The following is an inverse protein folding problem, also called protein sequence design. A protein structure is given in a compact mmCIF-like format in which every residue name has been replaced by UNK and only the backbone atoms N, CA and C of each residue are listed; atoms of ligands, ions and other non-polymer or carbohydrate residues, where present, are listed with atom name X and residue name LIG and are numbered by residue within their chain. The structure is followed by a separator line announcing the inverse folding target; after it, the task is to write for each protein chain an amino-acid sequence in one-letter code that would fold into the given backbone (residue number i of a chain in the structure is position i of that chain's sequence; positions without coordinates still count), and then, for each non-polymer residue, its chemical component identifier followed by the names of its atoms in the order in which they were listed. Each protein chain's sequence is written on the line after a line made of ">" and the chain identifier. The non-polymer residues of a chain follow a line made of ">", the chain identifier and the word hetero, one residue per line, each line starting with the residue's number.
data_IF_536052704231
#
_entry.id   IF_536052704231
#
_cell.length_a   1.000
_cell.length_b   1.000
_cell.length_c   1.000
_cell.angle_alpha   90.00
_cell.angle_beta   90.00
_cell.angle_gamma   90.00
#
_symmetry.space_group_name_H-M   'P 1'
#
loop_
_entity.id
_entity.type
_entity.pdbx_description
1 polymer ?
#
# COMPACT_ATOMS: atom_id res chain seq x y z
N UNK A 1 44.40 82.59 -102.72
CA UNK A 1 42.95 82.12 -102.21
C UNK A 1 42.84 83.04 -100.59
N UNK A 2 41.64 83.97 -101.21
CA UNK A 2 41.24 84.89 -100.40
C UNK A 2 41.02 85.13 -98.45
N UNK A 3 41.65 85.09 -97.99
CA UNK A 3 41.67 85.23 -96.24
C UNK A 3 40.54 85.88 -96.18
N UNK A 4 39.63 86.51 -96.83
CA UNK A 4 38.19 86.85 -96.09
C UNK A 4 37.01 86.00 -96.21
N UNK A 5 37.32 85.38 -97.40
CA UNK A 5 36.34 84.24 -97.91
C UNK A 5 36.49 83.13 -96.62
N UNK A 6 37.65 82.72 -96.11
CA UNK A 6 37.12 82.12 -95.07
C UNK A 6 37.59 82.36 -93.68
N UNK A 7 37.10 83.34 -93.49
CA UNK A 7 36.42 83.89 -92.19
C UNK A 7 35.34 84.51 -92.34
N UNK A 8 34.77 84.66 -93.22
CA UNK A 8 33.34 84.52 -93.64
C UNK A 8 32.79 83.50 -93.62
N UNK A 9 33.36 82.29 -94.02
CA UNK A 9 32.97 80.94 -94.03
C UNK A 9 32.96 80.31 -92.37
N UNK A 10 34.13 80.90 -91.57
CA UNK A 10 34.31 80.43 -90.19
C UNK A 10 33.21 81.13 -89.45
N UNK A 11 32.86 82.53 -89.85
CA UNK A 11 32.38 83.42 -88.70
C UNK A 11 30.71 82.73 -89.26
N UNK A 12 30.28 82.74 -90.59
CA UNK A 12 28.94 82.29 -90.42
C UNK A 12 28.79 80.26 -90.48
N UNK A 13 29.86 79.70 -90.35
CA UNK A 13 29.85 78.37 -89.88
C UNK A 13 29.78 78.19 -88.14
N UNK A 14 30.36 79.08 -87.84
CA UNK A 14 30.48 79.43 -86.20
C UNK A 14 28.88 79.94 -85.23
N UNK A 15 28.06 80.86 -86.56
CA UNK A 15 27.10 81.63 -85.91
C UNK A 15 25.87 80.60 -86.36
N UNK A 16 26.32 79.32 -86.97
CA UNK A 16 24.62 78.99 -87.23
C UNK A 16 25.12 77.11 -86.30
N UNK A 17 26.55 76.83 -86.10
CA UNK A 17 26.78 75.98 -86.13
C UNK A 17 26.83 75.93 -84.44
N UNK A 18 27.46 76.92 -83.64
CA UNK A 18 27.27 76.89 -82.21
C UNK A 18 25.87 76.84 -81.58
N UNK A 19 24.72 77.43 -82.21
CA UNK A 19 23.35 77.45 -81.79
C UNK A 19 22.58 75.95 -82.15
N UNK A 20 22.78 75.45 -83.56
CA UNK A 20 22.47 73.82 -83.37
C UNK A 20 23.20 72.96 -82.72
N UNK A 21 24.46 73.40 -82.07
CA UNK A 21 24.85 72.28 -81.08
C UNK A 21 24.46 72.59 -79.49
N UNK A 22 24.08 73.76 -79.52
CA UNK A 22 23.82 74.16 -77.83
C UNK A 22 22.15 73.43 -78.23
N UNK A 23 21.45 73.57 -79.52
CA UNK A 23 20.33 72.99 -79.64
C UNK A 23 20.05 71.65 -78.98
N UNK A 24 20.87 70.88 -79.76
CA UNK A 24 20.99 69.46 -79.29
C UNK A 24 21.50 69.20 -78.47
N UNK A 25 22.42 70.00 -77.86
CA UNK A 25 22.76 69.30 -75.95
C UNK A 25 21.66 69.57 -75.42
N UNK A 26 21.07 70.72 -75.60
CA UNK A 26 19.47 71.15 -74.68
C UNK A 26 18.84 69.83 -75.03
N UNK A 27 18.32 69.73 -76.45
CA UNK A 27 17.53 68.71 -76.65
C UNK A 27 17.65 67.30 -76.13
N UNK A 28 19.14 67.12 -75.73
CA UNK A 28 19.49 65.68 -75.62
C UNK A 28 19.55 65.89 -73.83
N UNK A 29 19.77 66.79 -73.12
CA UNK A 29 19.94 67.30 -71.76
C UNK A 29 18.27 67.45 -71.20
N UNK A 30 17.40 67.39 -71.97
CA UNK A 30 15.65 67.52 -71.88
C UNK A 30 15.49 65.86 -72.12
N UNK A 31 15.99 65.62 -73.19
CA UNK A 31 15.07 64.34 -73.19
C UNK A 31 16.00 63.01 -71.78
N UNK A 32 17.37 63.15 -72.27
CA UNK A 32 17.82 62.69 -70.85
C UNK A 32 17.26 63.18 -69.36
N UNK A 33 16.76 63.95 -68.90
CA UNK A 33 16.02 64.42 -67.68
C UNK A 33 14.98 63.68 -67.69
N UNK A 34 14.01 63.84 -69.20
CA UNK A 34 13.06 62.87 -69.35
C UNK A 34 12.71 61.64 -69.01
N UNK A 35 13.20 61.39 -69.24
CA UNK A 35 14.01 59.71 -68.75
C UNK A 35 14.49 58.98 -67.63
N UNK A 36 15.24 59.80 -67.18
CA UNK A 36 15.41 60.33 -65.31
C UNK A 36 14.51 60.48 -64.50
N UNK A 37 13.25 61.07 -65.04
CA UNK A 37 12.10 61.47 -64.44
C UNK A 37 10.88 60.28 -64.15
N UNK A 38 11.25 59.75 -65.63
CA UNK A 38 10.50 58.37 -65.62
C UNK A 38 10.79 56.90 -65.25
N UNK A 39 12.29 56.97 -65.20
CA UNK A 39 12.98 56.30 -64.51
C UNK A 39 12.59 56.49 -63.02
N UNK A 40 12.97 57.95 -62.14
CA UNK A 40 12.47 57.96 -60.79
C UNK A 40 11.44 57.45 -60.63
N UNK A 41 9.96 57.79 -61.58
CA UNK A 41 8.94 57.94 -60.90
C UNK A 41 8.69 56.08 -61.09
N UNK A 42 8.92 55.34 -61.54
CA UNK A 42 8.81 53.81 -61.99
C UNK A 42 9.47 53.35 -60.65
N UNK A 43 10.65 53.70 -60.35
CA UNK A 43 11.09 53.21 -59.12
C UNK A 43 10.65 53.75 -57.93
N UNK A 44 9.67 54.55 -57.43
CA UNK A 44 9.21 55.25 -56.50
C UNK A 44 7.89 54.07 -56.60
N UNK A 45 7.26 53.97 -57.82
CA UNK A 45 5.75 53.18 -57.73
C UNK A 45 6.58 52.01 -57.39
N UNK A 46 7.57 50.89 -58.37
CA UNK A 46 8.29 49.64 -57.89
C UNK A 46 8.16 49.40 -55.68
N UNK A 47 8.69 50.80 -55.32
CA UNK A 47 9.31 50.57 -54.25
C UNK A 47 7.78 50.91 -53.36
N UNK A 48 6.62 51.61 -53.90
CA UNK A 48 5.42 51.58 -53.02
C UNK A 48 5.14 50.14 -53.03
N UNK A 49 5.08 49.54 -54.22
CA UNK A 49 4.33 48.20 -54.40
C UNK A 49 4.85 46.98 -53.75
N UNK A 50 6.30 46.98 -53.52
CA UNK A 50 7.07 45.83 -52.55
C UNK A 50 6.93 46.29 -51.26
N UNK A 51 6.69 47.55 -50.46
CA UNK A 51 6.37 47.68 -49.34
C UNK A 51 4.51 47.58 -48.95
N UNK A 52 4.23 47.90 -50.25
CA UNK A 52 2.30 47.30 -49.55
C UNK A 52 2.62 45.20 -49.96
N UNK A 53 3.59 44.94 -50.52
CA UNK A 53 3.54 43.42 -50.74
C UNK A 53 4.12 43.30 -49.35
N UNK A 54 5.17 43.70 -49.08
CA UNK A 54 5.89 43.10 -47.52
C UNK A 54 4.72 43.81 -46.57
N UNK A 55 4.02 44.81 -46.22
CA UNK A 55 3.07 44.79 -45.10
C UNK A 55 1.90 43.75 -45.36
N UNK A 56 1.70 43.68 -46.55
CA UNK A 56 0.46 42.17 -46.40
C UNK A 56 0.94 41.01 -45.84
N UNK A 57 2.43 40.49 -46.54
CA UNK A 57 3.21 39.25 -46.00
C UNK A 57 3.18 39.61 -44.51
N UNK A 58 3.75 40.68 -43.77
CA UNK A 58 4.22 40.70 -42.42
C UNK A 58 2.84 40.59 -41.81
N UNK A 59 1.43 41.06 -42.26
CA UNK A 59 0.10 41.01 -41.28
C UNK A 59 -0.24 39.50 -41.98
N UNK A 60 -0.07 38.71 -43.27
CA UNK A 60 -0.55 37.31 -43.49
C UNK A 60 -0.08 36.73 -42.11
N UNK A 61 1.49 36.59 -42.12
CA UNK A 61 2.56 36.19 -40.77
C UNK A 61 1.78 35.98 -39.48
N UNK A 62 1.83 37.46 -39.28
CA UNK A 62 1.08 37.61 -37.69
C UNK A 62 0.10 36.90 -37.44
N UNK A 63 -1.08 37.06 -38.43
CA UNK A 63 -2.36 36.26 -38.43
C UNK A 63 -2.31 34.81 -38.21
N UNK A 64 -1.06 34.27 -39.11
CA UNK A 64 -1.12 32.88 -38.88
C UNK A 64 -0.29 32.48 -37.71
N UNK A 65 0.30 33.22 -37.23
CA UNK A 65 1.20 32.97 -35.84
C UNK A 65 0.23 32.97 -34.73
N UNK A 66 -0.70 34.30 -34.85
CA UNK A 66 -1.69 34.15 -33.87
C UNK A 66 -2.86 33.00 -33.77
N UNK A 67 -3.41 32.66 -35.01
CA UNK A 67 -4.09 31.27 -34.56
C UNK A 67 -3.28 29.98 -34.21
N UNK A 68 -1.88 29.50 -34.52
CA UNK A 68 -1.14 29.03 -34.12
C UNK A 68 -1.11 29.01 -32.58
N UNK A 69 -0.92 30.53 -32.39
CA UNK A 69 -0.95 30.16 -31.52
C UNK A 69 -1.75 30.19 -30.21
N UNK A 70 -3.27 30.65 -30.43
CA UNK A 70 -4.59 30.13 -29.64
C UNK A 70 -5.02 28.82 -29.80
N UNK A 71 -4.18 27.87 -30.66
CA UNK A 71 -4.45 26.83 -30.78
C UNK A 71 -3.58 26.01 -29.98
N UNK A 72 -2.54 26.50 -29.59
CA UNK A 72 -1.28 25.84 -28.54
C UNK A 72 -2.05 26.93 -27.24
N UNK A 73 -2.59 27.96 -26.59
CA UNK A 73 -3.33 28.04 -25.56
C UNK A 73 -3.88 27.31 -25.37
N UNK A 74 -5.15 26.90 -26.33
CA UNK A 74 -5.93 25.92 -26.17
C UNK A 74 -5.98 24.28 -25.84
N UNK A 75 -4.46 23.89 -26.43
CA UNK A 75 -4.07 22.49 -26.40
C UNK A 75 -3.13 22.53 -24.78
N UNK A 76 -2.68 23.38 -24.33
CA UNK A 76 -1.91 22.98 -22.92
C UNK A 76 -3.16 23.66 -21.99
N UNK A 77 -4.21 24.65 -22.63
CA UNK A 77 -5.58 24.30 -21.50
C UNK A 77 -5.89 23.30 -21.10
N UNK A 78 -6.54 22.57 -22.76
CA UNK A 78 -6.69 21.04 -22.27
C UNK A 78 -5.79 20.02 -21.88
N UNK A 79 -4.59 19.87 -21.79
CA UNK A 79 -3.33 19.38 -20.93
C UNK A 79 -3.51 19.58 -19.88
N UNK A 80 -3.72 20.65 -18.97
CA UNK A 80 -4.50 21.47 -17.28
C UNK A 80 -4.96 21.02 -17.00
N UNK A 81 -6.22 21.31 -17.86
CA UNK A 81 -7.63 20.17 -16.67
C UNK A 81 -7.00 18.73 -17.12
N UNK A 82 -6.96 18.32 -17.69
CA UNK A 82 -6.50 16.97 -17.41
C UNK A 82 -5.46 16.67 -15.89
N UNK A 83 -4.55 17.38 -16.72
CA UNK A 83 -3.31 17.04 -15.12
C UNK A 83 -4.08 17.22 -13.54
N UNK A 84 -5.03 18.27 -13.95
CA UNK A 84 -5.49 18.78 -12.65
C UNK A 84 -6.47 17.73 -12.49
N UNK A 85 -7.44 17.19 -12.99
CA UNK A 85 -8.02 16.22 -12.33
C UNK A 85 -7.51 14.58 -12.19
N UNK A 86 -6.37 15.01 -12.97
CA UNK A 86 -5.52 13.29 -12.79
C UNK A 86 -4.75 13.56 -10.98
N UNK A 87 -4.37 14.83 -10.98
CA UNK A 87 -3.91 15.08 -9.26
C UNK A 87 -4.98 14.94 -8.37
N UNK A 88 -6.10 15.24 -8.48
CA UNK A 88 -7.21 15.33 -8.30
C UNK A 88 -7.47 13.69 -7.48
N UNK A 89 -7.85 12.90 -8.77
CA UNK A 89 -8.11 11.42 -8.09
C UNK A 89 -6.82 10.65 -7.80
N UNK A 90 -5.77 10.72 -8.00
CA UNK A 90 -4.44 10.63 -7.51
C UNK A 90 -4.41 10.95 -5.93
N UNK A 91 -5.01 11.94 -5.58
CA UNK A 91 -4.86 12.32 -4.67
C UNK A 91 -5.80 11.89 -3.49
N UNK A 92 -7.23 11.21 -3.84
CA UNK A 92 -8.06 10.64 -3.68
C UNK A 92 -7.95 9.12 -3.22
N UNK A 93 -6.80 8.80 -4.52
CA UNK A 93 -6.38 7.10 -4.54
C UNK A 93 -5.42 7.01 -3.24
N UNK A 94 -4.51 8.31 -2.96
CA UNK A 94 -3.26 8.13 -1.76
C UNK A 94 -4.24 8.37 -0.88
N UNK A 95 -5.20 9.19 -0.63
CA UNK A 95 -5.89 9.15 0.61
C UNK A 95 -6.52 8.15 1.16
N UNK A 96 -7.28 7.08 0.22
CA UNK A 96 -7.67 5.85 0.26
C UNK A 96 -6.44 4.17 0.52
N UNK A 97 -5.53 4.15 -0.31
CA UNK A 97 -4.24 4.06 0.61
C UNK A 97 -3.36 4.22 2.07
N UNK A 98 -3.55 5.61 2.19
CA UNK A 98 -3.03 5.73 3.70
C UNK A 98 -4.28 5.12 5.14
N UNK A 99 -5.57 5.07 5.11
CA UNK A 99 -6.26 4.41 5.34
C UNK A 99 -6.22 3.09 5.38
N UNK A 100 -5.96 2.42 4.26
CA UNK A 100 -5.60 1.13 3.91
C UNK A 100 -4.31 0.86 5.03
N UNK A 101 -3.02 1.64 4.89
CA UNK A 101 -2.17 1.44 5.69
C UNK A 101 -1.89 1.34 7.14
N UNK A 102 -3.27 2.23 7.83
CA UNK A 102 -3.32 2.60 8.83
C UNK A 102 -4.20 1.30 9.88
N UNK A 103 -4.85 0.64 8.50
CA UNK A 103 -5.64 -0.45 9.00
C UNK A 103 -4.87 -1.65 8.89
N UNK A 104 -3.76 -1.99 8.16
CA UNK A 104 -3.00 -2.90 8.08
C UNK A 104 -2.03 -3.02 9.10
N UNK A 105 -2.02 -1.82 9.86
CA UNK A 105 -0.45 -1.44 11.48
C UNK A 105 -1.74 -1.70 12.34
N UNK A 106 -2.77 -1.65 12.20
CA UNK A 106 -3.26 -1.94 13.59
C UNK A 106 -3.82 -3.74 13.33
N UNK A 107 -3.43 -3.86 12.36
CA UNK A 107 -3.92 -5.25 12.19
C UNK A 107 -2.53 -6.11 12.68
N UNK A 108 -1.19 -5.53 12.29
CA UNK A 108 -0.24 -6.31 12.51
C UNK A 108 0.18 -6.49 13.97
N UNK A 109 -0.07 -4.93 14.77
CA UNK A 109 -0.55 -5.15 16.08
C UNK A 109 -1.11 -5.94 16.87
N UNK A 110 -2.18 -6.36 16.55
CA UNK A 110 -2.83 -7.59 16.91
C UNK A 110 -2.80 -8.94 16.55
N UNK A 111 -1.89 -9.18 15.74
CA UNK A 111 -0.67 -10.42 15.26
C UNK A 111 0.03 -10.83 16.71
N UNK A 112 1.18 -9.35 16.57
CA UNK A 112 1.79 -9.00 17.47
C UNK A 112 1.86 -9.69 18.71
N UNK A 113 0.36 -9.08 19.64
CA UNK A 113 -0.36 -9.76 20.73
C UNK A 113 -0.74 -10.88 20.70
N UNK A 114 -1.47 -11.65 19.74
CA UNK A 114 -2.09 -12.79 19.64
C UNK A 114 -0.35 -13.84 19.30
N UNK A 115 0.24 -13.26 18.29
CA UNK A 115 1.55 -13.91 18.63
C UNK A 115 2.41 -14.35 20.03
N UNK A 116 2.70 -13.13 20.99
CA UNK A 116 2.98 -13.15 22.31
C UNK A 116 1.99 -14.46 22.89
N UNK A 117 0.48 -13.71 23.05
CA UNK A 117 -0.09 -15.28 24.36
C UNK A 117 -0.05 -16.55 23.27
N UNK A 118 0.39 -16.80 22.26
CA UNK A 118 0.37 -18.40 21.57
C UNK A 118 1.78 -18.81 22.36
N UNK A 119 3.24 -17.81 22.17
CA UNK A 119 4.01 -17.85 22.88
C UNK A 119 4.08 -18.16 24.15
N UNK A 120 3.29 -17.59 24.93
CA UNK A 120 3.25 -17.54 26.57
C UNK A 120 2.02 -19.50 26.78
N UNK A 121 1.48 -19.32 26.15
CA UNK A 121 0.72 -20.13 26.39
C UNK A 121 1.10 -21.79 25.78
N UNK A 122 2.52 -21.53 24.77
CA UNK A 122 2.93 -22.53 24.16
C UNK A 122 3.94 -22.75 25.21
N UNK A 123 4.93 -22.38 26.29
CA UNK A 123 5.53 -22.28 27.11
C UNK A 123 4.83 -22.83 28.35
N UNK A 124 3.45 -22.42 28.95
CA UNK A 124 3.25 -23.02 29.56
C UNK A 124 2.41 -24.31 29.43
N UNK A 125 2.24 -24.92 28.23
CA UNK A 125 2.20 -26.59 27.61
C UNK A 125 3.64 -27.45 28.04
N UNK A 126 4.30 -26.50 27.77
CA UNK A 126 5.64 -26.93 28.12
C UNK A 126 5.99 -27.48 29.35
N UNK A 127 5.91 -26.93 30.44
CA UNK A 127 5.77 -27.11 31.67
C UNK A 127 4.84 -28.01 32.03
N UNK A 128 3.60 -28.21 31.53
CA UNK A 128 2.62 -29.13 31.88
C UNK A 128 3.45 -30.61 31.45
N UNK A 129 4.27 -30.56 30.04
CA UNK A 129 4.65 -31.85 29.60
C UNK A 129 6.14 -32.42 30.83
N UNK A 130 6.52 -31.21 31.41
CA UNK A 130 7.72 -31.82 33.13
C UNK A 130 6.50 -32.47 33.74
N UNK A 131 5.37 -32.07 34.16
CA UNK A 131 4.63 -32.73 34.96
C UNK A 131 4.23 -34.20 34.42
N UNK A 132 4.24 -34.52 33.43
CA UNK A 132 3.20 -35.66 32.38
C UNK A 132 4.90 -36.73 32.48
N UNK A 133 6.17 -35.93 32.42
CA UNK A 133 7.25 -36.83 32.63
C UNK A 133 7.49 -37.75 33.76
N UNK A 134 7.00 -36.56 35.18
CA UNK A 134 7.19 -37.21 36.14
C UNK A 134 5.96 -38.42 36.48
N UNK A 135 4.67 -38.36 36.31
CA UNK A 135 3.87 -39.11 36.20
C UNK A 135 4.42 -40.11 35.87
N UNK A 136 4.96 -40.23 34.60
CA UNK A 136 5.41 -41.85 33.73
C UNK A 136 6.36 -41.78 34.19
N UNK A 137 7.30 -41.36 35.37
CA UNK A 137 8.62 -42.16 36.05
C UNK A 137 7.88 -42.94 37.22
N UNK A 138 6.73 -42.19 38.03
CA UNK A 138 6.30 -42.67 38.88
C UNK A 138 5.55 -44.40 38.48
N UNK A 139 4.59 -44.22 36.80
CA UNK A 139 4.42 -45.46 36.09
C UNK A 139 5.76 -46.23 36.16
N UNK A 140 6.37 -45.95 35.85
CA UNK A 140 7.62 -47.14 35.57
C UNK A 140 8.25 -47.38 37.20
N UNK A 141 7.83 -46.71 38.27
CA UNK A 141 8.30 -47.11 39.84
C UNK A 141 7.17 -48.19 39.57
N UNK A 142 6.18 -47.90 39.17
CA UNK A 142 4.91 -49.15 39.84
C UNK A 142 5.17 -49.98 39.02
N UNK A 143 4.91 -50.46 37.90
CA UNK A 143 5.88 -51.49 37.28
C UNK A 143 6.83 -52.50 37.77
N UNK A 144 7.94 -51.80 38.35
CA UNK A 144 9.19 -52.53 39.12
C UNK A 144 8.35 -53.07 40.27
N UNK A 145 7.44 -52.03 41.30
CA UNK A 145 6.40 -52.86 42.31
C UNK A 145 5.92 -54.16 42.12
N UNK A 146 4.62 -53.96 40.97
CA UNK A 146 4.41 -55.64 40.37
C UNK A 146 5.29 -56.26 40.28
N UNK A 147 6.53 -56.47 39.37
CA UNK A 147 7.74 -56.91 39.08
C UNK A 147 7.95 -58.01 40.26
N UNK A 148 7.92 -57.43 41.91
CA UNK A 148 8.22 -57.85 42.76
C UNK A 148 6.89 -58.64 43.72
N UNK A 149 6.18 -58.00 43.64
CA UNK A 149 4.78 -59.16 43.97
C UNK A 149 4.58 -60.04 43.14
N UNK A 150 4.93 -60.43 41.61
CA UNK A 150 5.09 -61.81 40.85
C UNK A 150 6.09 -62.53 41.95
N UNK A 151 6.81 -61.75 42.16
CA UNK A 151 7.80 -62.85 42.35
C UNK A 151 7.57 -63.50 43.89
N UNK A 152 7.02 -62.59 44.81
CA UNK A 152 6.73 -62.62 45.84
C UNK A 152 5.76 -64.32 45.69
N UNK A 153 4.48 -63.36 44.91
CA UNK A 153 3.71 -64.75 44.25
C UNK A 153 4.19 -66.07 44.09
N UNK A 154 5.21 -65.90 43.44
CA UNK A 154 6.13 -67.27 42.95
C UNK A 154 6.50 -68.04 44.50
N UNK A 155 7.28 -67.57 45.13
CA UNK A 155 7.51 -67.82 46.86
C UNK A 155 6.51 -68.24 47.64
N UNK A 156 5.51 -67.79 47.58
CA UNK A 156 4.26 -68.47 47.99
C UNK A 156 3.71 -69.30 47.38
N UNK A 157 3.60 -69.87 46.55
CA UNK A 157 3.08 -70.66 45.48
C UNK A 157 4.34 -72.22 45.91
N UNK A 158 5.45 -71.86 45.76
CA UNK A 158 6.43 -73.05 45.92
C UNK A 158 5.77 -73.76 47.45
N UNK A 159 6.10 -72.48 48.82
CA UNK A 159 5.75 -72.92 49.90
C UNK A 159 4.23 -73.76 49.92
N UNK A 160 3.46 -73.21 49.48
CA UNK A 160 1.76 -73.92 48.99
C UNK A 160 2.42 -75.16 49.05
N UNK A 161 2.76 -75.49 47.64
CA UNK A 161 2.75 -76.91 47.40
C UNK A 161 4.21 -77.76 48.52
N UNK A 162 4.69 -76.98 49.14
CA UNK A 162 5.33 -77.86 50.28
C UNK A 162 5.02 -77.82 51.29
N UNK A 163 4.12 -77.67 51.68
CA UNK A 163 2.67 -77.49 52.56
C UNK A 163 1.67 -79.30 52.10
N UNK A 164 1.25 -78.82 50.58
CA UNK A 164 0.79 -79.69 50.53
C UNK A 164 1.19 -81.03 50.51
N UNK A 165 2.66 -81.40 50.39
CA UNK A 165 3.66 -82.45 50.15
C UNK A 165 3.71 -82.36 51.77
N UNK A 166 3.56 -82.08 52.81
CA UNK A 166 4.03 -82.12 53.95
C UNK A 166 2.46 -82.59 54.39
N UNK A 167 1.00 -82.25 53.98
CA UNK A 167 -0.12 -82.82 54.42
C UNK A 167 -0.33 -84.11 53.45
N UNK A 168 0.52 -84.60 52.61
CA UNK A 168 0.41 -86.11 51.81
C UNK A 168 0.98 -86.80 52.64
N UNK A 169 2.54 -86.44 53.50
CA UNK A 169 3.32 -87.44 54.04
C UNK A 169 2.37 -87.54 55.51
N UNK A 170 1.86 -86.57 55.97
CA UNK A 170 1.10 -86.84 57.41
C UNK A 170 -0.31 -87.50 57.06
N UNK A 171 -0.63 -87.52 56.31
CA UNK A 171 -2.01 -88.39 56.03
C UNK A 171 -1.46 -90.12 55.76
N UNK A 172 -0.45 -90.27 55.26
CA UNK A 172 0.42 -91.48 54.83
C UNK A 172 0.56 -92.05 56.26
N UNK A 173 1.54 -91.34 57.24
CA UNK A 173 1.54 -91.48 58.90
C UNK A 173 0.49 -91.93 59.37
N UNK A 174 -1.08 -90.90 59.40
CA UNK A 174 -2.06 -91.04 60.13
C UNK A 174 -2.67 -92.33 59.67
N UNK A 175 -2.38 -92.69 58.46
CA UNK A 175 -2.90 -94.33 57.83
C UNK A 175 -2.19 -95.02 58.60
N UNK A 176 -0.35 -95.29 58.40
CA UNK A 176 -0.07 -96.19 59.63
C UNK A 176 -0.16 -96.33 60.55
N UNK A 177 0.12 -95.36 61.33
CA UNK A 177 -0.93 -95.05 62.94
C UNK A 177 -2.41 -95.71 63.28
N UNK A 178 -3.15 -95.73 62.12
CA UNK A 178 -4.46 -96.41 62.09
C UNK A 178 -4.46 -97.88 61.62
N UNK A 179 -3.66 -98.20 61.40
CA UNK A 179 -3.34 -99.72 61.21
C UNK A 179 -2.80 -100.28 62.38
N UNK A 180 -1.74 -99.67 62.79
CA UNK A 180 -1.15 -100.12 64.19
C UNK A 180 -2.42 -100.15 65.70
N UNK A 181 -2.87 -98.98 65.30
CA UNK A 181 -4.10 -99.00 66.76
C UNK A 181 -5.12 -99.83 66.34
N UNK A 182 -5.94 -100.31 64.98
CA UNK A 182 -6.24 -101.27 64.72
C UNK A 182 -5.33 -102.53 65.46
N UNK A 183 -4.63 -102.99 64.98
CA UNK A 183 -3.35 -104.03 65.31
C UNK A 183 -3.28 -104.37 66.99
N UNK A 184 -3.37 -103.25 67.63
CA UNK A 184 -3.35 -103.19 69.36
C UNK A 184 -4.48 -103.48 69.84
N UNK A 185 -5.59 -103.88 68.93
CA UNK A 185 -7.10 -104.15 69.36
C UNK A 185 -7.55 -103.09 70.33
N UNK A 186 -8.03 -104.00 71.70
CA UNK A 186 -8.32 -102.74 72.91
C UNK A 186 -7.85 -101.71 73.25
N UNK A 187 -6.59 -102.20 73.40
CA UNK A 187 -5.32 -100.85 73.54
C UNK A 187 -5.19 -99.92 72.90
N UNK A 188 -5.32 -100.48 71.83
CA UNK A 188 -5.35 -99.11 70.69
C UNK A 188 -6.65 -97.90 70.30
N UNK A 189 -7.46 -98.24 71.33
CA UNK A 189 -8.70 -97.53 70.61
C UNK A 189 -8.86 -96.05 70.64
N UNK A 190 -8.00 -95.54 71.67
CA UNK A 190 -7.47 -93.90 71.83
C UNK A 190 -6.55 -93.65 70.98
N UNK A 191 -5.93 -94.60 70.06
CA UNK A 191 -4.72 -93.97 69.44
C UNK A 191 -5.21 -93.80 68.07
N UNK A 192 -6.61 -95.18 67.61
CA UNK A 192 -7.09 -94.88 66.49
C UNK A 192 -8.01 -93.93 65.88
N UNK A 193 -8.81 -93.13 67.14
CA UNK A 193 -9.28 -92.09 67.22
C UNK A 193 -8.32 -90.59 66.51
N UNK A 194 -7.16 -90.73 67.50
CA UNK A 194 -6.46 -89.79 67.37
C UNK A 194 -6.05 -89.74 65.60
N UNK A 195 -5.37 -91.23 65.16
CA UNK A 195 -4.70 -91.25 63.74
C UNK A 195 -6.20 -90.68 62.65
N UNK A 196 -7.12 -91.27 62.96
CA UNK A 196 -8.30 -91.04 62.32
C UNK A 196 -8.39 -89.46 62.15
N UNK A 197 -8.66 -88.43 63.06
CA UNK A 197 -8.26 -87.33 63.44
C UNK A 197 -7.35 -86.60 62.81
N UNK A 198 -6.02 -86.82 62.62
CA UNK A 198 -4.97 -86.59 61.70
C UNK A 198 -4.71 -86.85 60.62
N UNK A 199 -5.48 -87.78 60.56
CA UNK A 199 -5.83 -88.42 58.70
C UNK A 199 -6.81 -87.13 58.22
N UNK A 200 -8.04 -86.69 58.63
CA UNK A 200 -8.62 -85.70 58.49
C UNK A 200 -7.99 -84.36 58.31
N UNK A 201 -7.30 -84.20 59.49
CA UNK A 201 -6.82 -82.96 59.66
C UNK A 201 -5.82 -82.95 58.41
N UNK A 202 -5.27 -84.11 57.81
CA UNK A 202 -3.98 -83.90 56.73
C UNK A 202 -4.43 -83.60 55.75
N UNK A 203 -5.73 -84.41 55.17
CA UNK A 203 -6.80 -84.27 54.17
C UNK A 203 -7.49 -82.76 53.68
N UNK A 204 -7.99 -82.34 55.01
CA UNK A 204 -7.90 -81.12 55.01
C UNK A 204 -7.19 -79.71 54.37
N UNK A 205 -5.95 -79.93 55.21
CA UNK A 205 -4.53 -79.56 54.74
C UNK A 205 -4.44 -79.16 53.36
N UNK A 206 -4.19 -80.55 52.53
CA UNK A 206 -4.11 -80.73 51.03
C UNK A 206 -5.12 -80.57 50.33
N UNK A 207 -6.76 -80.37 50.84
CA UNK A 207 -7.86 -79.53 49.88
C UNK A 207 -7.14 -77.54 50.18
N UNK A 208 -7.25 -77.25 51.08
CA UNK A 208 -7.08 -75.68 51.22
C UNK A 208 -5.55 -75.43 50.92
N UNK A 209 -4.55 -76.58 50.18
CA UNK A 209 -3.52 -75.87 50.12
C UNK A 209 -4.34 -76.47 48.25
N UNK A 210 -4.68 -76.42 47.82
CA UNK A 210 -5.10 -76.63 46.47
C UNK A 210 -6.08 -75.31 46.33
N UNK A 211 -7.01 -74.81 47.26
CA UNK A 211 -7.78 -73.75 47.18
C UNK A 211 -6.53 -72.82 47.23
N UNK A 212 -5.48 -72.37 48.10
CA UNK A 212 -4.76 -71.45 47.80
C UNK A 212 -4.13 -71.27 46.43
N UNK A 213 -3.56 -72.39 46.01
CA UNK A 213 -3.22 -72.41 44.64
C UNK A 213 -3.86 -71.85 43.54
N UNK A 214 -5.13 -72.30 43.44
CA UNK A 214 -5.75 -71.80 42.48
C UNK A 214 -6.27 -70.33 42.53
N UNK A 215 -5.75 -69.34 43.72
CA UNK A 215 -6.57 -68.02 44.28
C UNK A 215 -5.11 -67.34 43.57
N UNK A 216 -4.32 -68.25 44.34
CA UNK A 216 -2.31 -67.94 43.94
C UNK A 216 -2.35 -67.56 42.28
N UNK A 217 -2.69 -68.41 41.39
CA UNK A 217 -2.72 -68.61 40.27
C UNK A 217 -3.42 -67.80 39.39
N UNK A 218 -4.79 -67.45 39.92
CA UNK A 218 -5.60 -66.34 39.11
C UNK A 218 -5.19 -65.10 39.69
N UNK A 219 -4.53 -64.87 40.87
CA UNK A 219 -3.95 -63.71 41.22
C UNK A 219 -2.49 -63.36 40.22
N UNK A 220 -1.92 -64.26 40.23
CA UNK A 220 -0.41 -64.10 39.04
C UNK A 220 -1.16 -63.20 37.76
N UNK A 221 -1.78 -64.20 36.99
CA UNK A 221 -2.47 -64.03 35.50
C UNK A 221 -3.03 -62.48 35.76
N UNK A 222 -3.59 -61.87 36.74
CA UNK A 222 -4.49 -60.80 36.85
C UNK A 222 -3.20 -59.64 37.08
N UNK A 223 -2.00 -59.94 37.72
CA UNK A 223 -0.94 -59.16 37.88
C UNK A 223 -0.12 -58.77 36.65
N UNK A 224 -0.42 -60.21 36.02
CA UNK A 224 0.71 -60.08 34.89
C UNK A 224 -0.02 -59.39 33.67
N UNK A 225 -1.58 -59.48 33.73
CA UNK A 225 -1.78 -58.71 32.68
C UNK A 225 -2.26 -57.16 33.04
N UNK A 226 -1.78 -56.63 34.41
CA UNK A 226 -1.67 -55.71 34.70
C UNK A 226 -0.41 -54.76 34.36
N UNK A 227 0.58 -55.71 34.60
CA UNK A 227 1.75 -55.33 34.43
C UNK A 227 1.98 -55.05 32.71
N UNK A 228 1.52 -56.09 32.18
CA UNK A 228 1.67 -55.83 30.30
C UNK A 228 0.78 -54.56 29.99
N UNK A 229 0.16 -54.22 30.48
CA UNK A 229 -1.16 -52.63 30.50
C UNK A 229 -0.40 -51.89 30.81
N UNK A 230 0.41 -52.00 32.10
CA UNK A 230 1.78 -50.69 32.29
C UNK A 230 2.26 -50.39 30.98
N UNK A 231 2.96 -51.81 30.80
CA UNK A 231 3.98 -51.31 29.82
C UNK A 231 3.37 -50.68 28.51
N UNK A 232 2.65 -50.88 27.98
CA UNK A 232 2.31 -50.86 26.92
C UNK A 232 1.41 -49.11 26.91
N UNK A 233 1.05 -48.69 27.81
CA UNK A 233 0.63 -47.37 28.44
C UNK A 233 1.76 -46.59 28.30
N UNK A 234 2.78 -46.99 29.11
CA UNK A 234 3.86 -46.24 29.20
C UNK A 234 4.44 -45.71 27.59
N UNK A 235 4.82 -47.21 27.08
CA UNK A 235 5.07 -46.88 25.66
C UNK A 235 4.59 -45.58 24.78
N UNK A 236 2.98 -45.93 24.99
CA UNK A 236 2.16 -44.64 24.03
C UNK A 236 2.11 -43.92 24.75
N UNK A 237 2.44 -43.29 26.09
CA UNK A 237 2.62 -42.09 26.55
C UNK A 237 3.83 -41.35 26.51
N UNK A 238 5.15 -42.14 26.21
CA UNK A 238 6.20 -41.62 25.86
C UNK A 238 6.44 -41.04 24.47
N UNK A 239 5.39 -41.94 23.64
CA UNK A 239 5.58 -41.69 22.29
C UNK A 239 4.38 -40.12 21.87
N UNK A 240 3.33 -39.96 22.79
CA UNK A 240 2.89 -38.97 23.57
C UNK A 240 3.56 -37.36 23.80
N UNK A 241 4.20 -37.75 24.68
CA UNK A 241 4.85 -36.48 25.22
C UNK A 241 5.82 -36.52 24.11
N UNK A 242 7.01 -37.33 23.37
CA UNK A 242 7.54 -36.75 21.83
C UNK A 242 7.11 -35.96 21.26
N UNK A 243 5.51 -36.41 20.52
CA UNK A 243 5.31 -35.57 19.95
C UNK A 243 4.32 -34.46 20.38
N UNK A 244 4.21 -34.31 21.70
CA UNK A 244 3.88 -32.73 22.04
C UNK A 244 5.26 -31.89 22.21
N UNK A 245 6.45 -32.33 22.44
CA UNK A 245 7.74 -31.44 22.60
C UNK A 245 8.15 -30.85 21.43
N UNK A 246 7.37 -32.08 19.95
CA UNK A 246 7.43 -31.57 18.57
C UNK A 246 7.07 -30.51 18.34
N UNK A 247 5.25 -30.82 18.70
CA UNK A 247 4.46 -29.48 18.64
C UNK A 247 4.74 -28.12 19.12
N UNK A 248 4.96 -28.29 20.57
CA UNK A 248 5.45 -26.88 21.18
C UNK A 248 7.06 -26.10 20.39
N UNK A 249 7.77 -26.95 19.80
CA UNK A 249 8.95 -26.43 19.16
C UNK A 249 8.56 -26.11 17.67
N UNK A 250 7.52 -26.16 17.03
CA UNK A 250 6.72 -25.96 15.64
C UNK A 250 6.43 -24.48 16.37
N UNK A 251 5.71 -24.73 17.16
CA UNK A 251 4.78 -23.54 17.66
C UNK A 251 5.34 -22.34 18.27
N UNK A 252 6.76 -22.51 18.90
CA UNK A 252 7.53 -21.44 18.80
C UNK A 252 8.64 -21.60 17.89
N UNK A 253 8.94 -21.68 17.06
CA UNK A 253 9.14 -21.42 14.90
C UNK A 253 8.45 -20.57 14.79
N UNK A 254 7.22 -21.17 14.55
CA UNK A 254 6.43 -20.49 13.91
C UNK A 254 6.14 -19.14 14.62
N UNK A 255 6.19 -18.96 16.09
CA UNK A 255 5.73 -18.19 16.56
C UNK A 255 6.81 -16.52 16.35
N UNK A 256 8.23 -17.12 15.95
CA UNK A 256 9.28 -16.13 15.79
C UNK A 256 9.25 -15.72 14.02
N UNK A 257 8.76 -16.38 13.63
CA UNK A 257 8.67 -16.20 11.80
C UNK A 257 7.51 -14.76 12.34
N UNK A 258 6.29 -15.44 12.60
CA UNK A 258 5.11 -14.56 12.24
C UNK A 258 5.81 -13.15 13.14
N UNK A 259 6.60 -12.79 14.34
CA UNK A 259 7.44 -12.07 14.63
C UNK A 259 7.93 -11.06 13.74
N UNK A 260 9.07 -11.61 13.16
CA UNK A 260 10.01 -11.55 11.81
C UNK A 260 8.86 -10.45 10.78
N UNK A 261 8.12 -11.52 10.37
CA UNK A 261 6.94 -11.17 9.35
C UNK A 261 6.22 -9.54 9.45
N UNK A 262 5.88 -9.54 10.77
CA UNK A 262 5.02 -8.56 11.45
C UNK A 262 6.47 -7.06 11.41
N UNK A 263 7.88 -7.37 11.88
CA UNK A 263 8.15 -6.32 11.42
C UNK A 263 8.65 -5.82 10.04
N UNK A 264 8.75 -7.18 9.11
CA UNK A 264 9.27 -6.41 7.81
C UNK A 264 7.62 -5.78 7.06
N UNK A 265 6.27 -5.66 7.88
CA UNK A 265 5.22 -5.72 7.02
C UNK A 265 5.18 -4.10 7.59
N UNK A 266 5.55 -3.88 9.04
CA UNK A 266 5.64 -2.59 9.57
C UNK A 266 6.72 -1.58 8.50
N UNK A 267 7.88 -1.84 8.37
CA UNK A 267 8.96 -1.53 7.62
C UNK A 267 8.49 -1.18 6.08
N UNK A 268 7.65 -1.99 5.42
CA UNK A 268 7.23 -2.14 4.21
C UNK A 268 5.89 -0.99 4.57
N UNK A 269 5.29 -1.06 5.22
CA UNK A 269 3.94 -0.21 5.74
C UNK A 269 4.37 1.67 5.71
N UNK A 270 5.53 1.64 6.63
CA UNK A 270 6.11 3.16 6.72
C UNK A 270 7.11 3.27 5.18
N UNK A 271 7.38 2.02 4.47
CA UNK A 271 7.88 2.48 2.89
C UNK A 271 7.47 3.31 2.16
N UNK A 272 5.90 2.63 2.28
CA UNK A 272 4.43 2.57 1.29
C UNK A 272 4.16 4.22 1.59
N UNK A 273 3.70 4.75 2.92
CA UNK A 273 3.11 6.09 3.08
C UNK A 273 4.30 7.01 3.26
N UNK A 274 5.99 6.67 2.69
CA UNK A 274 6.96 7.66 2.23
C UNK A 274 6.85 7.92 0.62
N UNK A 275 6.79 6.88 -0.02
CA UNK A 275 6.55 6.65 -1.60
C UNK A 275 4.78 7.60 -1.53
N UNK A 276 4.35 7.79 -1.13
CA UNK A 276 2.55 8.62 -1.08
C UNK A 276 3.12 9.73 -1.07
N UNK A 277 3.88 10.30 0.09
CA UNK A 277 4.21 11.31 0.01
C UNK A 277 4.79 12.45 -0.93
N UNK A 278 5.62 11.13 -1.81
CA UNK A 278 6.26 11.35 -2.76
C UNK A 278 5.49 11.58 -4.09
N UNK A 279 4.79 10.93 -3.83
CA UNK A 279 3.78 10.79 -5.16
C UNK A 279 2.67 11.59 -4.91
N UNK A 280 2.05 12.49 -4.04
CA UNK A 280 1.38 13.83 -3.45
C UNK A 280 2.21 14.82 -4.12
N UNK A 281 3.18 15.09 -3.92
CA UNK A 281 4.37 16.06 -4.18
C UNK A 281 4.43 16.15 -5.60
N UNK A 282 4.90 14.99 -5.92
CA UNK A 282 5.16 15.33 -7.59
C UNK A 282 4.48 15.18 -8.35
N UNK A 283 2.75 14.83 -8.12
CA UNK A 283 1.87 15.54 -8.77
C UNK A 283 1.39 16.65 -8.48
N UNK A 284 1.23 17.12 -6.81
CA UNK A 284 1.51 18.77 -7.56
C UNK A 284 2.50 19.60 -8.20
N UNK A 285 3.56 19.69 -7.86
CA UNK A 285 4.41 20.23 -8.76
C UNK A 285 4.48 20.15 -9.91
N UNK A 286 3.92 18.96 -10.73
CA UNK A 286 3.70 18.64 -12.22
C UNK A 286 2.85 19.91 -12.62
N UNK A 287 1.71 20.13 -11.61
CA UNK A 287 0.60 20.88 -12.08
C UNK A 287 1.28 22.16 -12.02
N UNK A 288 1.92 22.48 -10.74
CA UNK A 288 2.57 23.71 -10.92
C UNK A 288 3.39 24.25 -12.17
N UNK A 289 4.65 23.40 -12.43
CA UNK A 289 5.25 23.43 -13.52
C UNK A 289 4.06 23.79 -14.61
N UNK A 290 3.10 23.36 -15.59
CA UNK A 290 2.04 23.69 -16.11
C UNK A 290 1.79 24.59 -16.23
N UNK A 291 1.16 25.02 -14.96
CA UNK A 291 0.81 26.56 -14.84
C UNK A 291 1.62 27.43 -15.26
N UNK A 292 2.91 27.65 -14.72
CA UNK A 292 3.45 28.04 -15.02
C UNK A 292 3.91 28.37 -16.04
N UNK A 293 3.98 27.33 -16.97
CA UNK A 293 4.43 27.50 -18.55
C UNK A 293 3.08 28.10 -18.95
N UNK A 294 2.04 27.53 -18.67
CA UNK A 294 1.00 28.09 -19.12
C UNK A 294 0.67 29.98 -18.90
N UNK A 295 0.97 30.47 -18.07
CA UNK A 295 1.31 31.81 -17.23
C UNK A 295 2.11 32.29 -18.41
N UNK A 296 3.38 31.68 -18.48
CA UNK A 296 4.65 32.39 -19.83
C UNK A 296 3.88 32.68 -20.69
N UNK A 297 3.34 31.95 -21.83
CA UNK A 297 2.94 32.04 -23.13
C UNK A 297 1.57 32.72 -22.71
N UNK A 298 0.62 32.67 -21.86
CA UNK A 298 -0.50 34.28 -21.48
C UNK A 298 0.20 35.05 -21.84
N UNK A 299 1.27 36.06 -20.80
CA UNK A 299 1.79 36.62 -20.82
C UNK A 299 2.52 36.84 -21.75
N UNK A 300 3.66 36.21 -23.02
CA UNK A 300 4.14 36.91 -24.48
C UNK A 300 3.04 37.12 -24.85
N UNK A 301 1.41 36.67 -25.14
CA UNK A 301 0.70 36.84 -26.46
C UNK A 301 0.04 38.09 -25.77
N UNK A 302 -0.19 38.32 -24.75
CA UNK A 302 -1.58 39.38 -24.04
C UNK A 302 -0.87 41.06 -23.50
N UNK A 303 0.56 40.50 -23.28
CA UNK A 303 1.15 41.76 -22.66
C UNK A 303 0.94 41.43 -21.28
N UNK A 304 -0.48 40.65 -20.84
CA UNK A 304 -1.08 40.46 -19.52
C UNK A 304 -0.45 39.32 -18.69
N UNK A 305 -0.65 39.97 -17.54
CA UNK A 305 -0.10 38.33 -16.54
C UNK A 305 -1.63 37.90 -15.73
N UNK A 306 -1.79 37.24 -14.97
CA UNK A 306 -2.88 36.83 -13.69
C UNK A 306 -2.04 37.33 -12.73
N UNK A 307 -2.78 38.09 -11.85
CA UNK A 307 -2.67 38.94 -10.92
C UNK A 307 -2.79 37.81 -9.62
N UNK A 308 -1.96 36.87 -9.11
CA UNK A 308 -2.01 36.03 -7.94
C UNK A 308 -2.27 36.91 -6.87
N UNK A 309 -3.20 36.66 -5.75
CA UNK A 309 -3.80 37.38 -4.80
C UNK A 309 -3.84 36.47 -3.56
N UNK A 310 -3.54 36.73 -2.56
CA UNK A 310 -3.54 36.26 -1.20
C UNK A 310 -4.88 36.41 -0.76
N UNK A 311 -5.75 35.45 0.05
CA UNK A 311 -6.78 35.62 0.32
C UNK A 311 -7.48 37.14 1.14
N UNK A 312 -6.01 37.16 1.99
CA UNK A 312 -5.97 38.34 3.03
C UNK A 312 -5.85 39.64 1.71
N UNK A 313 -5.27 39.79 0.70
CA UNK A 313 -5.24 40.55 -0.05
C UNK A 313 -6.57 40.90 -1.27
N UNK A 314 -7.23 39.63 -1.29
CA UNK A 314 -8.58 39.65 -1.75
C UNK A 314 -9.45 39.79 -1.27
N UNK A 315 -9.47 39.94 0.37
CA UNK A 315 -10.53 40.39 1.42
C UNK A 315 -10.36 41.69 1.36
N UNK A 316 -9.15 42.24 1.52
CA UNK A 316 -8.92 44.09 1.55
C UNK A 316 -9.45 44.88 0.50
N UNK A 317 -9.67 44.27 -0.77
CA UNK A 317 -9.96 44.85 -1.98
C UNK A 317 -11.52 43.76 -2.31
N UNK A 318 -12.12 43.18 -1.54
CA UNK A 318 -12.95 42.48 -2.25
C UNK A 318 -14.47 43.04 -2.82
N UNK A 319 -14.94 44.00 -2.45
CA UNK A 319 -15.45 45.27 -2.92
C UNK A 319 -15.14 46.06 -4.33
N UNK A 320 -13.74 45.37 -5.28
CA UNK A 320 -13.23 45.97 -6.00
C UNK A 320 -13.53 45.20 -6.98
N UNK A 321 -13.67 43.93 -7.16
CA UNK A 321 -13.98 43.20 -8.04
C UNK A 321 -15.46 43.51 -8.68
N UNK A 322 -15.31 42.95 -9.66
CA UNK A 322 -17.18 43.39 -10.48
C UNK A 322 -17.95 42.27 -10.38
N UNK A 323 -17.13 40.95 -10.66
CA UNK A 323 -17.41 39.95 -10.32
C UNK A 323 -16.25 39.10 -9.47
N UNK A 324 -17.46 37.65 -8.91
CA UNK A 324 -16.06 36.79 -8.22
C UNK A 324 -16.83 36.02 -8.86
N UNK A 325 -15.74 34.70 -9.26
CA UNK A 325 -16.28 33.39 -10.03
C UNK A 325 -15.55 32.05 -9.22
N UNK A 326 -16.53 31.51 -9.06
CA UNK A 326 -15.77 30.04 -7.88
C UNK A 326 -16.06 29.01 -9.13
N UNK A 327 -14.93 28.32 -9.85
CA UNK A 327 -14.82 27.70 -10.60
C UNK A 327 -14.14 25.93 -10.39
N UNK A 328 -14.64 25.66 -8.59
CA UNK A 328 -15.29 24.42 -8.49
C UNK A 328 -15.93 23.28 -9.49
N UNK A 329 -16.28 21.94 -8.80
CA UNK A 329 -16.80 21.45 -9.27
C UNK A 329 -18.70 21.36 -7.92
N UNK A 330 -19.31 21.13 -8.66
CA UNK A 330 -20.57 21.24 -8.00
C UNK A 330 -20.45 20.53 -6.39
N UNK A 331 -20.38 19.60 -6.03
CA UNK A 331 -20.06 18.80 -5.49
C UNK A 331 -19.01 19.55 -3.90
N UNK A 332 -18.06 20.05 -4.51
CA UNK A 332 -16.99 20.82 -3.61
C UNK A 332 -17.69 22.04 -3.79
N UNK A 333 -18.50 22.99 -4.54
CA UNK A 333 -19.21 23.80 -3.94
C UNK A 333 -20.15 23.92 -2.56
N UNK A 334 -21.57 23.11 -2.57
CA UNK A 334 -22.24 22.27 -1.54
C UNK A 334 -21.55 21.83 -0.39
N UNK A 335 -20.31 20.73 -0.37
CA UNK A 335 -19.69 19.67 0.52
C UNK A 335 -18.32 20.40 1.65
N UNK A 336 -17.43 20.47 0.74
CA UNK A 336 -16.10 20.31 0.80
C UNK A 336 -16.04 22.20 0.98
N UNK A 337 -15.41 22.55 2.29
CA UNK A 337 -15.11 23.81 2.55
C UNK A 337 -15.99 24.78 2.15
N UNK A 338 -17.45 24.61 2.01
CA UNK A 338 -18.39 25.63 1.79
C UNK A 338 -17.98 26.90 0.74
N UNK A 339 -19.00 27.54 0.66
CA UNK A 339 -18.87 28.74 -0.10
C UNK A 339 -18.20 29.77 0.22
N UNK A 340 -18.22 31.01 -0.83
CA UNK A 340 -18.15 32.57 0.03
C UNK A 340 -18.93 33.23 -0.81
N UNK A 341 -20.08 33.56 0.48
CA UNK A 341 -21.24 34.60 0.14
C UNK A 341 -21.34 35.89 -1.12
N UNK A 342 -22.36 35.80 -2.00
CA UNK A 342 -22.18 36.57 -3.08
C UNK A 342 -21.12 36.12 -4.64
N UNK A 343 -20.73 35.29 -4.67
CA UNK A 343 -19.77 34.62 -5.31
C UNK A 343 -21.00 33.68 -6.46
N UNK A 344 -20.63 33.86 -7.49
CA UNK A 344 -21.47 33.04 -9.07
C UNK A 344 -20.12 31.57 -8.94
N UNK A 345 -21.26 30.52 -9.05
CA UNK A 345 -20.49 29.30 -8.98
C UNK A 345 -20.53 29.23 -10.66
N UNK A 346 -19.21 28.69 -11.62
CA UNK A 346 -19.94 28.54 -12.73
C UNK A 346 -18.35 27.58 -13.06
N UNK A 347 -19.03 26.15 -13.35
CA UNK A 347 -17.26 25.26 -13.25
C UNK A 347 -16.53 24.89 -14.26
N UNK A 348 -15.59 24.74 -13.92
CA UNK A 348 -14.08 24.72 -14.98
C UNK A 348 -14.55 24.21 -15.63
N UNK A 349 -15.32 22.59 -16.20
CA UNK A 349 -15.56 22.03 -16.64
C UNK A 349 -16.85 22.05 -17.55
N UNK A 350 -18.08 22.68 -17.32
CA UNK A 350 -19.30 22.53 -17.63
C UNK A 350 -19.21 23.67 -18.33
N UNK A 351 -19.69 24.70 -17.35
CA UNK A 351 -20.46 26.25 -17.56
C UNK A 351 -19.13 26.95 -18.02
N UNK A 352 -18.07 27.05 -17.16
CA UNK A 352 -17.54 28.09 -17.83
C UNK A 352 -16.34 28.52 -19.08
N UNK A 353 -16.74 27.44 -19.78
CA UNK A 353 -16.24 27.46 -21.23
C UNK A 353 -17.17 28.68 -21.94
N UNK A 354 -18.37 28.51 -21.50
CA UNK A 354 -19.46 29.51 -22.41
C UNK A 354 -19.19 30.57 -21.51
N UNK A 355 -19.83 30.89 -19.63
CA UNK A 355 -19.78 32.00 -19.52
C UNK A 355 -18.20 33.04 -19.82
N UNK A 356 -17.06 32.73 -20.11
CA UNK A 356 -15.96 33.10 -19.95
C UNK A 356 -16.03 34.36 -21.55
N UNK A 357 -16.82 33.79 -22.06
CA UNK A 357 -17.08 34.59 -23.92
C UNK A 357 -18.86 35.46 -23.64
N UNK A 358 -19.34 35.71 -22.25
CA UNK A 358 -19.86 36.53 -22.29
C UNK A 358 -19.61 37.61 -20.88
N UNK A 359 -18.16 37.64 -20.45
CA UNK A 359 -17.46 38.53 -19.61
C UNK A 359 -17.47 39.80 -20.23
N UNK A 360 -17.83 40.87 -19.46
CA UNK A 360 -17.08 42.02 -20.35
C UNK A 360 -15.64 42.32 -20.17
N UNK A 361 -15.21 42.67 -21.24
CA UNK A 361 -13.61 42.89 -21.10
C UNK A 361 -13.12 44.17 -19.84
N UNK A 362 -13.35 44.95 -19.82
CA UNK A 362 -13.21 46.36 -19.01
C UNK A 362 -13.41 45.70 -17.32
N UNK A 363 -14.69 44.89 -17.22
CA UNK A 363 -14.73 44.21 -15.71
C UNK A 363 -13.44 43.87 -15.19
N UNK A 364 -13.67 43.96 -13.07
CA UNK A 364 -12.67 43.07 -12.74
C UNK A 364 -12.82 41.75 -12.46
N UNK A 365 -12.44 40.64 -12.21
CA UNK A 365 -12.92 39.43 -12.25
C UNK A 365 -11.54 38.75 -11.09
N UNK A 366 -12.12 38.24 -9.90
CA UNK A 366 -11.79 37.33 -9.44
C UNK A 366 -12.39 35.59 -9.73
N UNK A 367 -11.25 34.97 -9.80
CA UNK A 367 -11.53 33.81 -10.15
C UNK A 367 -10.95 32.99 -8.56
N UNK A 368 -11.65 31.85 -7.95
CA UNK A 368 -11.64 30.88 -7.24
C UNK A 368 -11.68 29.61 -7.32
N UNK A 369 -10.78 28.66 -6.86
CA UNK A 369 -11.38 27.12 -6.75
C UNK A 369 -10.90 26.25 -5.56
N UNK A 370 -10.86 25.43 -5.24
CA UNK A 370 -10.25 24.39 -4.41
C UNK A 370 -9.06 24.71 -3.48
N UNK A 371 -7.89 24.46 -4.99
CA UNK A 371 -6.59 24.95 -4.26
C UNK A 371 -5.73 25.90 -4.75
N UNK A 372 -6.15 26.88 -5.63
CA UNK A 372 -6.01 27.88 -6.71
C UNK A 372 -5.42 27.96 -8.27
N UNK A 373 -5.24 26.38 -8.40
CA UNK A 373 -5.05 25.57 -9.76
C UNK A 373 -6.07 25.59 -10.82
N UNK A 374 -7.08 25.64 -10.47
CA UNK A 374 -8.38 25.61 -11.60
C UNK A 374 -8.91 27.27 -11.62
N UNK A 375 -8.52 27.90 -10.78
CA UNK A 375 -8.54 29.65 -10.39
C UNK A 375 -7.69 30.26 -11.15
N UNK A 376 -6.57 29.34 -11.30
CA UNK A 376 -5.49 30.08 -12.10
C UNK A 376 -5.29 30.01 -13.62
N UNK A 377 -6.25 28.60 -14.35
CA UNK A 377 -6.73 28.14 -15.29
C UNK A 377 -7.85 28.94 -15.94
N UNK A 378 -8.95 29.66 -15.03
CA UNK A 378 -10.01 30.33 -15.64
C UNK A 378 -9.60 31.73 -15.79
N UNK A 379 -8.48 32.53 -14.57
CA UNK A 379 -8.38 33.43 -14.99
C UNK A 379 -7.40 33.39 -16.18
N UNK A 380 -6.41 32.47 -17.12
CA UNK A 380 -5.52 32.22 -18.09
C UNK A 380 -6.85 32.38 -19.20
N UNK A 381 -7.84 31.59 -19.18
CA UNK A 381 -8.49 31.60 -19.74
C UNK A 381 -9.73 33.20 -20.12
N UNK A 382 -9.62 33.52 -19.15
CA UNK A 382 -10.35 35.11 -19.30
C UNK A 382 -9.54 36.04 -20.00
N UNK A 383 -8.44 36.13 -20.02
CA UNK A 383 -7.04 36.60 -20.84
C UNK A 383 -6.95 36.54 -21.72
N UNK A 384 -6.91 35.08 -22.24
CA UNK A 384 -6.94 34.94 -23.40
C UNK A 384 -8.45 35.05 -24.10
N UNK A 385 -9.77 35.32 -23.68
CA UNK A 385 -10.99 36.13 -24.16
C UNK A 385 -11.02 37.20 -24.04
N UNK A 386 -10.00 38.06 -24.15
CA UNK A 386 -9.57 39.66 -23.83
C UNK A 386 -10.12 40.52 -22.87
N UNK A 387 -10.12 39.64 -21.54
CA UNK A 387 -10.17 40.16 -19.84
C UNK A 387 -9.32 41.29 -19.45
N UNK A 388 -8.97 42.44 -19.62
CA UNK A 388 -7.96 43.07 -19.09
C UNK A 388 -7.26 42.74 -17.60
N UNK A 389 -8.74 43.02 -16.19
CA UNK A 389 -8.57 42.63 -14.69
C UNK A 389 -8.87 41.25 -14.42
N UNK A 390 -7.65 40.17 -14.66
CA UNK A 390 -8.43 38.98 -13.66
C UNK A 390 -7.54 38.99 -12.80
N UNK A 391 -7.82 38.41 -11.73
CA UNK A 391 -6.85 37.80 -10.37
C UNK A 391 -7.45 36.80 -10.17
N UNK A 392 -6.47 35.55 -9.32
CA UNK A 392 -6.79 34.08 -9.09
C UNK A 392 -6.42 34.39 -7.67
N UNK A 393 -7.47 33.75 -6.80
CA UNK A 393 -6.87 33.82 -5.27
C UNK A 393 -6.25 32.44 -5.27
N UNK A 394 -4.88 32.59 -5.08
CA UNK A 394 -3.96 32.12 -4.58
C UNK A 394 -4.29 31.05 -2.98
N UNK A 395 -3.71 29.83 -3.47
CA UNK A 395 -3.92 28.65 -2.77
C UNK A 395 -5.73 28.25 -2.23
N UNK A 396 -6.72 28.83 -3.25
CA UNK A 396 -7.94 28.89 -3.68
C UNK A 396 -8.98 28.56 -2.12
N UNK A 397 -9.71 27.72 -1.99
CA UNK A 397 -10.68 28.11 -0.59
C UNK A 397 -9.98 27.64 0.45
N UNK A 398 -9.62 26.52 0.58
CA UNK A 398 -8.13 25.80 1.29
C UNK A 398 -7.63 27.26 1.87
N UNK A 399 -6.57 28.08 1.93
CA UNK A 399 -5.79 28.61 2.63
C UNK A 399 -7.15 30.35 3.02
N UNK A 400 -8.13 30.16 2.07
CA UNK A 400 -9.18 31.15 2.54
C UNK A 400 -10.33 30.62 3.66
N UNK A 401 -10.13 29.03 3.97
CA UNK A 401 -10.79 29.15 4.89
C UNK A 401 -10.05 28.76 6.30
N UNK A 402 -8.63 28.50 5.72
CA UNK A 402 -7.59 28.31 6.93
C UNK A 402 -7.08 29.95 7.70
N UNK A 403 -7.46 30.70 7.23
CA UNK A 403 -6.82 32.18 7.27
C UNK A 403 -8.45 32.32 7.98
N UNK A 404 -9.59 32.78 7.59
CA UNK A 404 -10.35 33.50 7.97
C UNK A 404 -11.73 32.79 8.65
N UNK A 405 -12.04 31.03 8.65
CA UNK A 405 -12.95 30.14 8.99
C UNK A 405 -12.18 28.95 9.51
N UNK A 406 -11.94 29.14 10.55
CA UNK A 406 -11.02 27.90 11.52
C UNK A 406 -12.38 27.63 12.25
#
# INVERSE_FOLDING_TARGET
>A
MDLFSIIIGLVIGASVTAPLVYLKVKSNFNNKHKELEQQTDKTIQLCEQEAKHSELALNKKTEDSQIHIEKSIQTIAEVLEQSASSADITSENLANVQEQITLLTNMVDMIIDLSNSTGKTSQTGVERIDSVIRDLSELTKSKDDLANILSQFKEVQEKTVAIRFIGEEAEMLALNAAIEAARAGDAGRGFAVVATAMKTLAKNSQETTVEILNIVNHSEGVISDVAENFITRGEKLNQSIESLVNNFNQIKISVNTIQEHSKMITHDSSGISNMMNDATNATNTSVESMLANLSSVVSVLTGQNVKNISPQQAEEQWQSFDEIIDVRRAEEWQEEYGHIEGVRLSTLQTSFKQDVKKLDPKKSYLFVCRSGGRSTKAAQTAIANGIENVYNLDGGMIEWRRQFHS
#
